data_IF_792557079209
#
_entry.id   IF_792557079209
#
_cell.length_a   1.000
_cell.length_b   1.000
_cell.length_c   1.000
_cell.angle_alpha   90.00
_cell.angle_beta   90.00
_cell.angle_gamma   90.00
#
_symmetry.space_group_name_H-M   'P 1'
#
loop_
_entity.id
_entity.type
_entity.pdbx_description
1 polymer ?
#
# COMPACT_ATOMS: atom_id res chain seq x y z
N UNK A 1 20.70 0.19 54.18
CA UNK A 1 20.82 0.24 52.74
C UNK A 1 19.34 1.10 52.03
N UNK A 2 18.46 1.53 53.09
CA UNK A 2 17.27 2.19 52.11
C UNK A 2 16.94 3.82 52.33
N UNK A 3 17.30 4.60 50.87
CA UNK A 3 16.79 5.50 51.10
C UNK A 3 17.01 6.19 49.18
N UNK A 4 16.86 5.70 48.42
CA UNK A 4 17.02 5.67 47.04
C UNK A 4 15.00 5.81 46.93
N UNK A 5 14.27 4.53 47.55
CA UNK A 5 12.52 4.81 47.33
C UNK A 5 11.72 5.56 47.69
N UNK A 6 12.31 6.61 47.69
CA UNK A 6 11.54 7.74 48.45
C UNK A 6 11.23 8.94 47.49
N UNK A 7 12.74 9.27 47.14
CA UNK A 7 12.80 10.34 46.23
C UNK A 7 12.57 9.75 44.74
N UNK A 8 12.17 8.71 44.49
CA UNK A 8 11.58 8.35 43.27
C UNK A 8 10.08 8.51 43.01
N UNK A 9 9.58 8.65 44.08
CA UNK A 9 7.94 8.46 44.45
C UNK A 9 7.49 10.22 44.29
N UNK A 10 8.38 11.33 44.64
CA UNK A 10 8.30 12.65 44.92
C UNK A 10 8.27 12.93 43.27
N UNK A 11 9.40 12.94 42.61
CA UNK A 11 9.49 13.19 41.05
C UNK A 11 8.63 12.64 39.92
N UNK A 12 7.13 12.08 40.63
CA UNK A 12 5.72 11.63 39.48
C UNK A 12 5.02 12.63 39.96
N UNK A 13 4.69 14.22 40.97
CA UNK A 13 3.86 14.60 41.45
C UNK A 13 3.71 16.11 40.61
N UNK A 14 4.31 16.34 39.85
CA UNK A 14 4.23 17.40 38.89
C UNK A 14 4.46 17.42 37.76
N UNK A 15 4.27 16.17 37.32
CA UNK A 15 3.72 16.59 35.49
C UNK A 15 2.53 17.93 34.90
N UNK A 16 2.73 18.43 34.28
CA UNK A 16 2.07 19.57 33.78
C UNK A 16 0.95 18.30 32.83
N UNK A 17 -0.72 19.22 33.58
CA UNK A 17 -1.71 18.64 33.36
C UNK A 17 -1.55 18.32 31.42
N UNK A 18 -0.66 19.30 30.68
CA UNK A 18 -0.84 18.95 29.31
C UNK A 18 0.04 17.57 28.95
N UNK A 19 0.59 17.10 29.81
CA UNK A 19 1.78 15.85 29.45
C UNK A 19 1.40 14.42 29.79
N UNK A 20 0.03 14.83 30.93
CA UNK A 20 -1.02 13.56 31.40
C UNK A 20 -1.79 13.28 30.25
N UNK A 21 -2.29 14.63 29.81
CA UNK A 21 -3.39 14.74 28.89
C UNK A 21 -2.78 13.80 27.37
N UNK A 22 -1.29 13.84 26.93
CA UNK A 22 -0.71 13.44 26.14
C UNK A 22 -0.68 11.86 26.10
N UNK A 23 -0.42 11.67 27.38
CA UNK A 23 0.28 9.80 27.77
C UNK A 23 -1.21 9.29 27.86
N UNK A 24 -2.01 9.83 28.32
CA UNK A 24 -3.97 9.57 28.07
C UNK A 24 -4.12 9.45 26.61
N UNK A 25 -3.73 10.22 25.84
CA UNK A 25 -4.42 10.04 24.40
C UNK A 25 -3.65 9.59 22.98
N UNK A 26 -2.35 9.67 23.58
CA UNK A 26 -1.36 9.16 23.27
C UNK A 26 -0.90 7.70 23.94
N UNK A 27 -0.88 6.47 23.45
CA UNK A 27 -0.75 5.07 23.93
C UNK A 27 0.61 5.08 23.38
N UNK A 28 1.45 5.41 23.58
CA UNK A 28 3.10 5.07 22.98
C UNK A 28 3.22 3.73 23.29
N UNK A 29 2.93 3.12 24.18
CA UNK A 29 3.14 1.61 24.26
C UNK A 29 2.19 0.70 23.08
N UNK A 30 1.31 1.41 22.20
CA UNK A 30 0.46 0.31 22.02
C UNK A 30 1.29 0.03 20.26
N UNK A 31 1.69 0.74 19.83
CA UNK A 31 2.59 0.54 18.36
C UNK A 31 3.41 -0.55 18.78
N UNK A 32 4.22 0.02 20.25
CA UNK A 32 5.94 -0.98 20.09
C UNK A 32 5.00 -2.58 20.48
N UNK A 33 3.83 -2.19 21.46
CA UNK A 33 3.06 -3.83 21.07
C UNK A 33 3.00 -4.55 20.43
N UNK A 34 2.04 -3.53 19.40
CA UNK A 34 1.75 -4.42 17.44
C UNK A 34 2.99 -4.92 16.95
N UNK A 35 4.16 -4.32 17.13
CA UNK A 35 5.29 -5.01 16.63
C UNK A 35 5.88 -5.93 16.90
N UNK A 36 5.75 -6.07 18.21
CA UNK A 36 6.39 -7.37 19.52
C UNK A 36 5.47 -8.41 18.72
N UNK A 37 3.82 -8.09 19.21
CA UNK A 37 3.01 -8.83 18.75
C UNK A 37 3.07 -9.43 17.17
N UNK A 38 3.16 -8.54 15.81
CA UNK A 38 3.65 -8.76 14.99
C UNK A 38 4.94 -9.79 14.63
N UNK A 39 5.85 -9.35 14.86
CA UNK A 39 7.32 -10.38 15.04
C UNK A 39 7.52 -11.27 16.10
N UNK A 40 6.14 -11.46 17.07
CA UNK A 40 6.08 -13.13 17.58
C UNK A 40 5.18 -14.05 16.82
N UNK A 41 4.42 -13.31 16.52
CA UNK A 41 3.21 -14.12 15.71
C UNK A 41 4.05 -14.66 13.78
N UNK A 42 4.59 -14.00 13.41
CA UNK A 42 4.79 -13.86 11.92
C UNK A 42 5.79 -15.35 11.91
N UNK A 43 6.53 -15.47 12.51
CA UNK A 43 6.88 -17.13 12.72
C UNK A 43 6.25 -18.09 13.13
N UNK A 44 4.96 -17.60 13.92
CA UNK A 44 3.86 -18.68 14.22
C UNK A 44 2.97 -18.62 12.40
N UNK A 45 3.02 -17.67 12.04
CA UNK A 45 2.43 -18.07 11.11
C UNK A 45 2.73 -18.26 9.56
N UNK A 46 4.09 -18.30 9.68
CA UNK A 46 5.12 -18.78 8.80
C UNK A 46 4.54 -20.44 8.18
N UNK A 47 4.12 -21.17 8.62
CA UNK A 47 3.68 -22.44 8.70
C UNK A 47 2.53 -22.76 7.63
N UNK A 48 1.64 -21.48 8.25
CA UNK A 48 0.03 -21.21 7.49
C UNK A 48 0.43 -20.51 5.85
N UNK A 49 0.71 -19.17 6.12
CA UNK A 49 0.92 -18.20 4.54
C UNK A 49 2.32 -18.21 4.39
N UNK A 50 3.09 -18.61 4.73
CA UNK A 50 4.65 -18.53 4.65
C UNK A 50 4.95 -17.23 4.94
N UNK A 51 6.47 -16.58 5.07
CA UNK A 51 7.38 -15.58 4.73
C UNK A 51 6.67 -15.01 3.57
N UNK A 52 6.81 -13.22 3.70
CA UNK A 52 6.42 -12.78 2.25
C UNK A 52 7.82 -12.29 1.90
N UNK A 53 7.87 -12.65 1.01
CA UNK A 53 9.07 -12.42 -0.17
C UNK A 53 9.47 -11.28 0.19
N UNK A 54 10.99 -11.15 0.63
CA UNK A 54 12.08 -9.65 0.95
C UNK A 54 12.97 -10.02 -0.73
N UNK A 55 12.97 -8.49 -0.93
CA UNK A 55 14.00 -8.18 -2.30
C UNK A 55 13.68 -6.98 -2.94
N UNK A 56 14.41 -6.73 -3.82
CA UNK A 56 13.96 -5.23 -4.37
C UNK A 56 12.52 -4.99 -5.26
N UNK A 57 11.71 -5.86 -5.63
CA UNK A 57 10.98 -5.69 -6.21
C UNK A 57 9.73 -6.96 -5.78
N UNK A 58 9.56 -7.09 -4.77
CA UNK A 58 8.79 -8.04 -4.00
C UNK A 58 7.82 -7.30 -3.15
N UNK A 59 7.77 -5.98 -3.11
CA UNK A 59 7.17 -5.28 -2.65
C UNK A 59 5.90 -4.70 -3.54
N UNK A 60 6.19 -5.19 -4.67
CA UNK A 60 5.21 -5.06 -6.12
C UNK A 60 4.62 -5.90 -6.38
N UNK A 61 2.88 -5.50 -6.94
CA UNK A 61 2.04 -7.05 -7.08
C UNK A 61 2.03 -7.15 -8.76
N UNK A 62 3.28 -6.81 -8.96
CA UNK A 62 3.67 -7.61 -10.79
C UNK A 62 5.17 -7.75 -10.77
N UNK A 63 5.34 -9.11 -11.81
CA UNK A 63 6.64 -9.27 -11.63
C UNK A 63 7.74 -8.49 -13.04
N UNK A 64 8.81 -7.48 -12.41
CA UNK A 64 9.56 -6.87 -13.22
C UNK A 64 11.20 -8.01 -13.74
N UNK A 65 11.32 -9.01 -13.38
CA UNK A 65 12.38 -9.93 -13.85
C UNK A 65 11.73 -10.73 -13.67
N UNK A 66 12.77 -11.94 -14.63
CA UNK A 66 12.63 -13.32 -14.71
C UNK A 66 11.51 -13.58 -15.43
N UNK A 67 10.47 -12.75 -16.35
CA UNK A 67 9.56 -13.19 -16.59
C UNK A 67 10.00 -14.29 -18.26
N UNK A 68 9.59 -14.97 -18.62
CA UNK A 68 10.01 -16.00 -19.66
C UNK A 68 9.33 -16.15 -21.02
N UNK A 69 8.12 -14.92 -21.41
CA UNK A 69 7.24 -15.05 -22.42
C UNK A 69 7.26 -13.36 -22.52
N UNK A 70 7.13 -12.70 -21.96
CA UNK A 70 6.52 -11.16 -22.83
C UNK A 70 7.52 -10.61 -21.64
N UNK A 71 8.73 -9.77 -21.92
CA UNK A 71 9.52 -8.54 -21.94
C UNK A 71 8.66 -7.49 -20.76
N UNK A 72 9.16 -7.43 -19.47
CA UNK A 72 8.43 -6.53 -18.94
C UNK A 72 8.23 -4.51 -19.57
N UNK A 73 9.06 -4.29 -20.30
CA UNK A 73 8.94 -3.36 -20.95
C UNK A 73 7.84 -3.44 -22.53
N UNK A 74 8.05 -4.83 -23.01
CA UNK A 74 5.94 -4.68 -23.55
C UNK A 74 4.97 -4.54 -23.09
N UNK A 75 4.91 -5.33 -21.74
CA UNK A 75 3.76 -5.34 -20.59
C UNK A 75 3.28 -4.21 -19.69
N UNK A 76 4.70 -3.11 -19.87
CA UNK A 76 4.02 -2.16 -19.23
C UNK A 76 3.45 -0.76 -20.41
N UNK A 77 4.53 -1.01 -21.24
CA UNK A 77 3.76 0.10 -22.45
C UNK A 77 2.56 -0.48 -23.13
N UNK A 78 2.61 -1.62 -23.08
CA UNK A 78 1.21 -2.46 -23.55
C UNK A 78 0.19 -1.88 -22.77
N UNK A 79 -0.06 -2.08 -21.31
CA UNK A 79 -1.12 -2.10 -20.39
C UNK A 79 -1.58 -0.27 -20.47
N UNK A 80 0.02 0.87 -20.58
CA UNK A 80 -0.41 2.03 -20.78
C UNK A 80 -0.77 2.28 -22.17
N UNK A 81 -0.20 1.76 -22.90
CA UNK A 81 -1.03 2.11 -24.60
C UNK A 81 -2.32 1.64 -24.73
N UNK A 82 -2.99 0.67 -23.82
CA UNK A 82 -3.91 0.21 -24.23
C UNK A 82 -5.16 1.22 -23.55
N UNK A 83 -5.10 1.90 -22.46
CA UNK A 83 -5.64 2.57 -21.44
C UNK A 83 -5.72 3.99 -22.28
N UNK A 84 -4.22 4.45 -22.67
CA UNK A 84 -4.38 5.66 -23.47
C UNK A 84 -5.46 5.76 -24.67
N UNK A 85 -5.39 4.29 -25.73
CA UNK A 85 -5.94 4.22 -26.75
C UNK A 85 -7.71 3.82 -26.36
N UNK A 86 -8.16 3.56 -24.98
CA UNK A 86 -9.38 3.30 -24.67
C UNK A 86 -10.61 4.37 -25.20
N UNK A 87 -10.18 5.08 -24.79
CA UNK A 87 -10.80 6.72 -25.42
C UNK A 87 -11.25 6.97 -27.05
N UNK A 88 -10.17 6.58 -27.52
CA UNK A 88 -10.00 6.99 -28.87
C UNK A 88 -10.94 5.25 -29.70
N UNK A 89 -10.84 4.00 -29.44
CA UNK A 89 -11.55 3.34 -29.26
C UNK A 89 -13.26 3.28 -29.19
N UNK A 90 -13.77 3.70 -27.85
CA UNK A 90 -14.75 4.32 -27.37
C UNK A 90 -15.43 4.99 -28.47
N UNK A 91 -14.78 5.59 -28.74
CA UNK A 91 -15.02 7.17 -29.66
C UNK A 91 -15.46 6.89 -31.02
N UNK A 92 -14.22 6.03 -31.57
CA UNK A 92 -14.20 5.42 -32.89
C UNK A 92 -15.26 4.11 -33.14
N UNK A 93 -15.89 3.69 -31.74
CA UNK A 93 -17.35 2.70 -31.77
C UNK A 93 -18.64 3.93 -31.84
N UNK A 94 -18.60 5.11 -31.45
CA UNK A 94 -19.52 5.57 -31.64
C UNK A 94 -19.25 6.71 -32.54
N UNK A 95 -18.60 6.97 -33.26
CA UNK A 95 -18.74 6.95 -34.97
C UNK A 95 -19.27 6.18 -35.75
N UNK A 96 -18.45 5.06 -35.57
CA UNK A 96 -18.91 4.24 -36.22
C UNK A 96 -20.65 4.09 -36.11
N UNK A 97 -21.07 3.69 -34.94
CA UNK A 97 -23.00 3.55 -34.69
C UNK A 97 -23.46 4.92 -35.09
N UNK A 98 -22.60 5.95 -35.40
CA UNK A 98 -23.03 7.20 -35.87
C UNK A 98 -23.05 7.56 -37.23
N UNK A 99 -22.43 6.58 -38.12
CA UNK A 99 -22.69 6.68 -39.44
C UNK A 99 -21.56 7.54 -39.91
N UNK A 100 -20.87 7.81 -39.39
CA UNK A 100 -19.75 8.72 -39.75
C UNK A 100 -18.60 8.07 -41.17
N UNK A 101 -18.90 6.86 -40.89
CA UNK A 101 -17.94 5.87 -41.56
C UNK A 101 -18.68 5.64 -42.95
N UNK A 102 -20.50 5.59 -43.01
CA UNK A 102 -21.28 5.19 -43.89
C UNK A 102 -21.38 6.32 -45.09
N UNK A 103 -20.18 5.48 -46.59
CA UNK A 103 -20.36 6.75 -47.54
C UNK A 103 -21.53 7.31 -48.38
N UNK A 104 -22.83 6.23 -48.25
CA UNK A 104 -23.83 6.60 -48.43
C UNK A 104 -25.06 7.54 -47.71
N UNK A 105 -24.81 7.83 -46.35
CA UNK A 105 -25.37 8.80 -45.63
C UNK A 105 -24.76 10.43 -45.54
N UNK A 106 -24.02 10.41 -46.57
CA UNK A 106 -23.63 11.92 -46.89
C UNK A 106 -24.18 12.29 -47.82
N UNK A 107 -24.80 11.78 -48.76
CA UNK A 107 -25.85 12.06 -50.05
C UNK A 107 -27.04 12.32 -50.13
N UNK A 108 -27.51 13.05 -48.70
CA UNK A 108 -29.27 13.69 -48.63
C UNK A 108 -29.34 14.99 -48.33
#
# INVERSE_FOLDING_TARGET
>A
MLSRSLLQRSSKATMSPAKQLTQLLMPKRSFQQSLRTLNKELPAMDHIYGTPKEGVYSNLPFQVKDRKFIPFSVWYWGVLGFFFFFPFMSSGWQMYKAGVWNPFAKSS
#
